data_IF_827700461657
#
_entry.id   IF_827700461657
#
_cell.length_a   1.000
_cell.length_b   1.000
_cell.length_c   1.000
_cell.angle_alpha   90.00
_cell.angle_beta   90.00
_cell.angle_gamma   90.00
#
_symmetry.space_group_name_H-M   'P 1'
#
loop_
_entity.id
_entity.type
_entity.pdbx_description
1 polymer ?
#
# COMPACT_ATOMS: atom_id res chain seq x y z
N UNK A 1 -53.68 -10.58 13.30
CA UNK A 1 -52.05 -10.71 14.14
C UNK A 1 -51.03 -11.17 13.01
N UNK A 2 -50.39 -10.09 12.43
CA UNK A 2 -49.29 -10.54 11.51
C UNK A 2 -47.91 -10.62 12.73
N UNK A 3 -47.53 -12.03 12.23
CA UNK A 3 -46.30 -12.81 13.05
C UNK A 3 -45.18 -12.97 12.13
N UNK A 4 -44.51 -11.00 11.97
CA UNK A 4 -43.48 -10.85 11.47
C UNK A 4 -43.01 -9.62 12.52
N UNK A 5 -42.27 -10.10 13.74
CA UNK A 5 -40.94 -9.98 14.25
C UNK A 5 -39.68 -10.21 13.91
N UNK A 6 -39.51 -11.58 13.57
CA UNK A 6 -38.04 -12.33 13.53
C UNK A 6 -37.12 -12.01 12.94
N UNK A 7 -37.90 -11.36 11.50
CA UNK A 7 -36.54 -11.56 10.43
C UNK A 7 -36.10 -10.09 10.48
N UNK A 8 -36.36 -8.99 10.93
CA UNK A 8 -35.84 -7.73 10.89
C UNK A 8 -34.24 -7.96 12.32
N UNK A 9 -34.82 -8.31 13.15
CA UNK A 9 -33.82 -8.96 14.53
C UNK A 9 -33.03 -9.85 13.69
N UNK A 10 -33.06 -11.12 13.24
CA UNK A 10 -32.30 -11.77 12.93
C UNK A 10 -31.12 -11.15 11.94
N UNK A 11 -31.49 -10.26 11.06
CA UNK A 11 -30.91 -9.78 10.22
C UNK A 11 -29.83 -8.82 10.69
N UNK A 12 -30.69 -8.08 11.77
CA UNK A 12 -29.99 -7.16 12.18
C UNK A 12 -28.29 -8.11 13.16
N UNK A 13 -28.90 -9.18 14.10
CA UNK A 13 -28.08 -9.84 15.00
C UNK A 13 -26.89 -10.32 13.96
N UNK A 14 -27.00 -11.13 12.81
CA UNK A 14 -26.43 -11.27 11.54
C UNK A 14 -25.68 -10.32 11.22
N UNK A 15 -26.24 -8.98 11.20
CA UNK A 15 -25.01 -8.12 10.70
C UNK A 15 -24.11 -7.91 11.94
N UNK A 16 -24.58 -7.33 12.84
CA UNK A 16 -23.40 -7.21 13.97
C UNK A 16 -23.00 -8.43 14.41
N UNK A 17 -23.23 -9.98 14.17
CA UNK A 17 -21.50 -11.03 14.24
C UNK A 17 -21.00 -10.63 13.08
N UNK A 18 -21.33 -10.11 11.71
CA UNK A 18 -20.33 -9.97 10.82
C UNK A 18 -19.28 -8.44 11.09
N UNK A 19 -19.61 -7.65 11.79
CA UNK A 19 -19.32 -6.80 12.32
C UNK A 19 -18.15 -7.23 13.45
N UNK A 20 -18.37 -7.91 14.31
CA UNK A 20 -17.35 -8.90 14.92
C UNK A 20 -15.72 -9.32 14.56
N UNK A 21 -15.77 -9.99 13.61
CA UNK A 21 -15.13 -10.57 12.88
C UNK A 21 -14.12 -9.48 12.07
N UNK A 22 -12.80 -9.27 12.40
CA UNK A 22 -11.54 -8.91 11.00
C UNK A 22 -12.10 -8.98 9.86
N UNK A 23 -11.61 -8.56 9.16
CA UNK A 23 -11.32 -8.05 7.65
C UNK A 23 -9.71 -8.27 7.08
N UNK A 24 -9.95 -9.01 6.17
CA UNK A 24 -8.28 -9.33 5.49
C UNK A 24 -8.00 -8.30 4.48
N UNK A 25 -6.91 -7.21 4.94
CA UNK A 25 -6.63 -6.18 3.62
C UNK A 25 -5.65 -6.89 2.31
N UNK A 26 -4.79 -7.31 2.78
CA UNK A 26 -4.15 -8.20 1.91
C UNK A 26 -3.38 -9.31 2.51
N UNK A 27 -2.51 -10.07 1.87
CA UNK A 27 -2.25 -11.49 2.39
C UNK A 27 -1.39 -11.33 4.00
N UNK A 28 -1.56 -10.47 4.33
CA UNK A 28 -0.16 -9.59 5.78
C UNK A 28 -0.84 -8.88 6.70
N UNK A 29 -1.95 -8.79 6.56
CA UNK A 29 -2.41 -7.46 7.05
C UNK A 29 -3.55 -7.58 6.97
N UNK A 30 -4.21 -7.38 8.11
CA UNK A 30 -5.76 -8.06 8.95
C UNK A 30 -6.68 -6.79 9.98
N UNK A 31 -7.51 -6.07 9.51
CA UNK A 31 -8.24 -5.04 10.00
C UNK A 31 -9.43 -5.38 11.01
N UNK A 32 -9.70 -4.63 12.02
CA UNK A 32 -11.05 -5.16 12.69
C UNK A 32 -11.66 -4.14 14.24
N UNK A 33 -12.57 -4.57 14.79
CA UNK A 33 -12.97 -3.98 15.86
C UNK A 33 -11.99 -4.49 17.30
N UNK A 34 -12.19 -3.82 18.16
CA UNK A 34 -11.58 -4.26 19.72
C UNK A 34 -10.96 -5.06 20.13
N UNK A 35 -12.15 -5.94 20.14
CA UNK A 35 -12.22 -7.25 20.31
C UNK A 35 -11.79 -8.43 19.59
N UNK A 36 -11.31 -8.21 18.61
CA UNK A 36 -10.50 -8.85 17.52
C UNK A 36 -9.10 -9.49 18.38
N UNK A 37 -8.69 -8.55 19.60
CA UNK A 37 -7.33 -8.85 19.48
C UNK A 37 -7.54 -10.27 20.96
N UNK A 38 -8.83 -10.11 21.87
CA UNK A 38 -9.18 -11.57 22.63
C UNK A 38 -9.62 -12.61 21.86
N UNK A 39 -9.61 -12.25 20.35
CA UNK A 39 -9.97 -13.90 19.92
C UNK A 39 -8.93 -14.34 19.49
N UNK A 40 -8.35 -15.32 20.37
CA UNK A 40 -7.26 -15.99 20.28
C UNK A 40 -7.41 -17.09 19.07
N UNK A 41 -8.66 -17.92 19.04
CA UNK A 41 -8.35 -18.78 17.59
C UNK A 41 -7.85 -17.97 16.57
N UNK A 42 -8.44 -16.68 16.50
CA UNK A 42 -8.13 -15.89 14.91
C UNK A 42 -6.62 -15.36 14.57
N UNK A 43 -6.48 -15.03 16.24
CA UNK A 43 -4.80 -14.21 16.40
C UNK A 43 -3.82 -15.36 15.97
N UNK A 44 -4.32 -16.85 16.22
CA UNK A 44 -3.41 -17.82 16.37
C UNK A 44 -3.13 -18.51 14.82
N UNK A 45 -5.00 -19.12 14.22
CA UNK A 45 -5.26 -19.31 13.08
C UNK A 45 -4.14 -18.20 11.77
N UNK A 46 -3.99 -16.88 12.20
CA UNK A 46 -3.98 -16.17 11.03
C UNK A 46 -2.49 -15.76 10.93
N UNK A 47 -2.03 -16.78 12.22
CA UNK A 47 -0.39 -15.93 12.65
C UNK A 47 -0.29 -14.50 12.82
N UNK A 48 -0.80 -13.75 13.58
CA UNK A 48 -1.05 -12.35 14.36
C UNK A 48 -0.01 -12.02 15.14
N UNK A 49 0.96 -11.14 14.80
CA UNK A 49 2.39 -11.16 16.16
C UNK A 49 2.07 -9.57 15.65
N UNK A 50 1.65 -8.94 14.91
CA UNK A 50 1.48 -7.36 14.94
C UNK A 50 0.70 -6.84 15.69
N UNK A 51 0.31 -5.87 16.68
CA UNK A 51 -1.01 -5.74 16.45
C UNK A 51 -1.12 -3.76 16.42
N UNK A 52 -1.71 -3.32 15.98
CA UNK A 52 -1.85 -1.90 16.03
C UNK A 52 -3.13 -1.27 16.15
N UNK A 53 -3.13 -0.40 17.11
CA UNK A 53 -4.26 -0.16 17.63
C UNK A 53 -4.37 1.47 16.97
N UNK A 54 -5.65 1.88 16.94
CA UNK A 54 -5.89 3.25 15.93
C UNK A 54 -6.91 4.04 17.01
N UNK A 55 -6.12 5.11 17.30
CA UNK A 55 -7.22 6.14 18.17
C UNK A 55 -8.27 5.60 19.48
N UNK A 56 -7.06 4.40 20.02
CA UNK A 56 -8.27 3.47 21.39
C UNK A 56 -7.28 3.88 22.56
N UNK A 57 -7.72 4.56 23.52
CA UNK A 57 -6.58 4.97 24.51
C UNK A 57 -5.58 4.39 24.88
N UNK A 58 -4.52 4.62 25.76
CA UNK A 58 -3.22 3.68 25.55
C UNK A 58 -3.67 2.68 27.22
N UNK A 59 -4.28 3.62 27.87
CA UNK A 59 -4.57 2.81 29.21
C UNK A 59 -6.02 1.44 28.84
N UNK A 60 -6.69 2.07 27.50
CA UNK A 60 -7.64 0.55 27.39
C UNK A 60 -6.51 -0.15 26.64
N UNK A 61 -5.58 0.06 25.77
CA UNK A 61 -5.19 -0.90 25.15
C UNK A 61 -4.16 -1.99 25.64
N UNK A 62 -3.76 -1.33 27.24
CA UNK A 62 -3.19 -2.11 28.57
C UNK A 62 -4.27 -3.33 28.85
N UNK A 63 -5.14 -2.75 28.96
CA UNK A 63 -6.07 -3.77 29.75
C UNK A 63 -6.71 -5.04 28.43
N UNK A 64 -6.61 -4.81 27.38
CA UNK A 64 -6.70 -5.85 26.31
C UNK A 64 -5.33 -6.59 25.93
N UNK A 65 -4.36 -5.92 26.46
CA UNK A 65 -3.24 -6.50 26.17
C UNK A 65 -2.99 -7.88 27.26
N UNK A 66 -3.56 -7.47 28.17
CA UNK A 66 -3.73 -8.45 29.49
C UNK A 66 -4.57 -9.75 29.33
N UNK A 67 -5.18 -9.76 28.40
CA UNK A 67 -6.02 -10.78 28.40
C UNK A 67 -5.46 -11.26 26.99
N UNK A 68 -4.16 -11.16 26.38
CA UNK A 68 -3.39 -12.05 25.18
C UNK A 68 -2.90 -12.88 25.57
N UNK A 69 -2.98 -14.59 25.30
CA UNK A 69 -2.52 -15.46 25.71
C UNK A 69 -1.04 -16.03 25.06
N UNK A 70 -0.81 -14.53 24.85
CA UNK A 70 0.84 -15.35 24.05
C UNK A 70 1.83 -14.45 24.94
N UNK A 71 2.56 -15.12 24.76
CA UNK A 71 4.02 -14.71 25.26
C UNK A 71 4.76 -12.92 25.39
N UNK A 72 4.29 -12.26 26.13
CA UNK A 72 4.49 -10.78 25.49
C UNK A 72 5.96 -10.40 24.49
N UNK A 73 6.57 -11.54 24.66
CA UNK A 73 7.87 -11.41 23.71
C UNK A 73 7.65 -11.59 22.04
N UNK A 74 6.67 -12.07 22.22
CA UNK A 74 6.25 -13.12 20.71
C UNK A 74 5.35 -12.69 19.96
N UNK A 75 5.13 -11.00 20.60
CA UNK A 75 4.23 -9.52 20.16
C UNK A 75 4.51 -8.36 19.85
N UNK A 76 4.37 -7.69 18.56
CA UNK A 76 4.36 -6.38 19.01
C UNK A 76 3.19 -5.58 19.17
N UNK A 77 3.43 -4.97 19.98
CA UNK A 77 1.95 -3.65 20.25
C UNK A 77 2.60 -2.63 19.78
N UNK A 78 1.79 -1.52 18.46
CA UNK A 78 2.25 -0.36 18.52
C UNK A 78 0.59 0.44 18.36
N UNK A 79 1.10 1.06 19.51
CA UNK A 79 -0.66 1.94 19.83
C UNK A 79 -0.17 3.77 19.12
N UNK A 80 -1.52 3.87 18.61
CA UNK A 80 -1.43 5.39 18.10
C UNK A 80 -2.90 5.84 18.62
N UNK A 81 -2.00 6.84 19.95
CA UNK A 81 -3.13 7.37 20.50
C UNK A 81 -2.43 8.66 20.59
N UNK A 82 -2.86 10.16 19.84
CA UNK A 82 -2.57 11.15 20.00
C UNK A 82 -3.36 11.66 21.17
N UNK A 83 -4.22 11.07 21.68
CA UNK A 83 -4.61 11.98 23.11
C UNK A 83 -3.92 11.59 24.03
N UNK A 84 -3.00 11.06 24.04
CA UNK A 84 -2.05 11.05 25.57
C UNK A 84 -0.87 12.13 25.35
N UNK A 85 -1.11 12.70 26.60
CA UNK A 85 0.52 13.76 26.84
C UNK A 85 1.32 13.26 26.76
N UNK A 86 2.14 13.97 25.49
CA UNK A 86 3.42 13.90 25.26
C UNK A 86 4.57 14.04 26.37
N UNK A 87 4.17 14.79 27.78
CA UNK A 87 5.14 14.31 28.85
C UNK A 87 4.77 13.01 29.76
N UNK A 88 6.00 12.27 30.12
CA UNK A 88 6.06 11.14 30.71
C UNK A 88 5.93 11.57 32.35
N UNK A 89 5.47 13.18 32.47
CA UNK A 89 5.55 13.29 34.04
C UNK A 89 4.76 13.31 34.87
N UNK A 90 4.60 12.30 35.81
CA UNK A 90 3.33 11.80 36.26
C UNK A 90 2.51 10.70 35.50
N UNK A 91 3.02 10.01 34.69
CA UNK A 91 2.58 9.01 34.22
C UNK A 91 2.59 7.40 35.05
N UNK A 92 1.34 7.08 34.94
CA UNK A 92 1.69 5.83 35.96
C UNK A 92 2.30 4.72 35.25
N UNK A 93 3.30 3.88 36.83
CA UNK A 93 4.26 3.10 36.54
C UNK A 93 3.74 1.64 35.78
N UNK A 94 2.87 1.37 35.81
CA UNK A 94 2.26 -0.16 34.68
C UNK A 94 2.05 0.93 33.41
N UNK A 95 1.80 1.98 32.69
CA UNK A 95 1.98 2.70 31.60
C UNK A 95 3.61 3.06 30.85
N UNK A 96 4.58 3.08 32.03
CA UNK A 96 6.00 3.10 31.74
C UNK A 96 6.62 1.69 31.26
N UNK A 97 6.21 0.85 32.55
CA UNK A 97 6.05 -0.37 32.04
C UNK A 97 5.69 -1.05 30.85
N UNK A 98 4.24 -0.75 30.51
CA UNK A 98 3.81 -1.08 29.25
C UNK A 98 4.70 -0.60 28.07
N UNK A 99 5.02 0.46 27.78
CA UNK A 99 5.62 1.01 27.06
C UNK A 99 7.14 0.53 26.64
N UNK A 100 8.08 0.31 28.16
CA UNK A 100 9.32 0.01 28.00
C UNK A 100 9.48 -1.89 27.10
N UNK A 101 8.53 -1.92 27.52
CA UNK A 101 7.98 -3.62 27.16
C UNK A 101 7.64 -3.61 25.66
N UNK A 102 6.61 -3.37 25.44
CA UNK A 102 6.51 -3.16 23.68
C UNK A 102 7.37 -2.41 23.04
N UNK A 103 8.18 -1.13 23.79
CA UNK A 103 9.30 -0.41 23.06
C UNK A 103 10.23 -1.30 22.42
N UNK A 104 10.62 -2.33 23.56
CA UNK A 104 12.11 -3.38 23.05
C UNK A 104 11.32 -3.96 22.45
N UNK A 105 10.09 -4.58 22.21
CA UNK A 105 9.71 -5.36 20.70
C UNK A 105 9.56 -4.97 19.69
N UNK A 106 9.47 -3.71 19.75
CA UNK A 106 9.28 -2.31 18.17
C UNK A 106 10.80 -2.74 17.74
N UNK A 107 11.64 -2.04 18.81
CA UNK A 107 13.34 -1.67 18.80
C UNK A 107 13.73 -2.86 18.17
N UNK A 108 13.55 -4.28 18.61
CA UNK A 108 14.15 -5.62 18.52
C UNK A 108 13.32 -6.03 16.71
N UNK A 109 12.61 -5.41 16.60
CA UNK A 109 11.96 -6.34 15.38
C UNK A 109 12.05 -5.35 13.93
N UNK A 110 11.94 -3.98 14.52
CA UNK A 110 12.54 -2.87 13.32
C UNK A 110 13.92 -2.92 12.73
N UNK A 111 14.72 -3.57 14.50
CA UNK A 111 15.97 -3.48 14.15
C UNK A 111 16.80 -4.86 13.03
N UNK A 112 15.88 -5.46 13.23
CA UNK A 112 16.03 -6.89 12.43
C UNK A 112 15.41 -7.07 11.26
N UNK A 113 14.55 -5.98 11.11
CA UNK A 113 14.13 -6.15 9.24
C UNK A 113 14.49 -4.91 8.65
N UNK A 114 15.33 -3.94 9.56
CA UNK A 114 15.24 -2.72 8.28
C UNK A 114 17.10 -2.81 7.41
N UNK A 115 17.77 -3.83 7.52
CA UNK A 115 18.88 -4.01 6.55
C UNK A 115 18.16 -4.44 5.00
N UNK A 116 16.78 -5.26 4.84
CA UNK A 116 16.24 -5.49 4.08
C UNK A 116 14.94 -4.24 3.55
N UNK A 117 14.62 -3.64 4.65
CA UNK A 117 13.69 -2.95 3.75
C UNK A 117 13.91 -1.58 3.73
N UNK A 118 15.35 -1.24 3.88
CA UNK A 118 15.68 0.43 4.28
C UNK A 118 15.04 1.62 3.05
N UNK A 119 15.03 0.51 1.81
CA UNK A 119 14.24 1.29 0.68
C UNK A 119 12.92 1.60 0.31
N UNK A 120 12.03 0.98 1.25
CA UNK A 120 10.74 0.89 1.50
C UNK A 120 10.04 2.20 2.12
N UNK A 121 11.37 2.19 2.99
CA UNK A 121 10.77 3.66 3.93
C UNK A 121 10.22 4.99 3.07
N UNK A 122 9.04 5.39 3.82
CA UNK A 122 8.92 6.97 3.46
C UNK A 122 10.19 8.01 3.86
N UNK A 123 10.32 8.06 5.26
CA UNK A 123 11.40 8.67 5.88
C UNK A 123 12.37 8.37 6.93
N UNK A 124 13.18 8.51 7.12
CA UNK A 124 14.40 7.60 7.86
C UNK A 124 13.75 8.44 9.66
N UNK A 125 13.07 9.63 9.58
CA UNK A 125 12.50 10.07 11.25
C UNK A 125 10.96 9.36 11.15
N UNK A 126 10.46 8.14 10.41
CA UNK A 126 9.45 7.20 10.80
C UNK A 126 10.01 6.48 12.36
N UNK A 127 11.38 5.99 11.54
CA UNK A 127 12.03 5.63 12.81
C UNK A 127 12.40 5.37 14.73
N UNK A 128 12.62 7.15 14.20
CA UNK A 128 12.75 7.76 16.13
C UNK A 128 11.66 7.46 16.42
N UNK A 129 9.90 7.87 15.79
CA UNK A 129 8.19 7.52 16.06
C UNK A 129 8.69 5.69 16.76
N UNK A 130 9.11 5.18 15.73
CA UNK A 130 8.84 3.23 15.93
C UNK A 130 10.11 2.66 16.89
N UNK A 131 10.50 3.95 17.84
CA UNK A 131 11.78 3.77 18.87
C UNK A 131 10.53 4.17 20.05
N UNK A 132 9.36 3.93 20.02
CA UNK A 132 8.24 3.75 20.93
C UNK A 132 7.19 3.20 20.43
N UNK A 133 6.45 2.49 21.55
CA UNK A 133 5.53 1.73 21.02
C UNK A 133 4.41 2.43 21.20
N UNK A 134 4.25 3.41 21.71
CA UNK A 134 2.97 4.47 21.77
C UNK A 134 3.18 5.58 21.10
N UNK A 135 2.50 5.86 19.70
CA UNK A 135 2.94 7.07 19.04
C UNK A 135 1.57 8.01 19.55
N UNK A 136 2.15 9.36 19.47
CA UNK A 136 0.88 10.68 19.72
C UNK A 136 1.16 11.73 18.89
N UNK A 137 2.31 11.17 17.40
CA UNK A 137 1.82 12.14 15.84
C UNK A 137 0.41 12.17 15.47
N UNK A 138 0.26 13.07 14.71
CA UNK A 138 -1.38 13.82 14.15
C UNK A 138 -1.06 13.59 12.30
N UNK A 139 -1.90 13.37 12.23
CA UNK A 139 -1.69 13.72 10.33
C UNK A 139 -1.12 13.26 9.63
N UNK A 140 -0.09 13.83 8.87
CA UNK A 140 0.87 13.19 7.85
C UNK A 140 1.55 12.04 8.65
N UNK A 141 2.30 12.78 9.66
CA UNK A 141 3.41 11.92 10.50
C UNK A 141 2.86 10.22 10.57
N UNK A 142 1.33 10.30 11.21
CA UNK A 142 0.69 8.93 11.88
C UNK A 142 1.20 8.14 10.64
N UNK A 143 0.32 8.85 9.53
CA UNK A 143 0.16 7.94 8.07
C UNK A 143 1.43 7.56 7.45
N UNK A 144 2.68 8.32 7.87
CA UNK A 144 4.16 7.78 7.36
C UNK A 144 4.37 6.41 8.20
N UNK A 145 4.42 6.85 9.53
CA UNK A 145 4.95 5.96 10.55
C UNK A 145 4.04 4.50 10.04
N UNK A 146 2.90 4.77 10.33
CA UNK A 146 2.13 3.36 9.69
C UNK A 146 2.34 2.78 8.89
N UNK A 147 2.31 3.49 7.95
CA UNK A 147 2.79 2.75 6.64
C UNK A 147 4.51 2.30 6.37
N UNK A 148 5.13 3.33 7.02
CA UNK A 148 6.53 2.66 6.73
C UNK A 148 6.89 1.12 7.94
N UNK A 149 6.10 1.07 9.13
CA UNK A 149 5.70 -0.36 10.37
C UNK A 149 5.23 -1.27 9.27
N UNK A 150 3.62 -1.11 8.42
CA UNK A 150 3.50 -2.16 7.45
C UNK A 150 4.36 -2.15 6.69
N UNK A 151 5.27 -1.82 6.01
CA UNK A 151 6.46 -2.00 5.12
C UNK A 151 7.76 -3.02 6.11
N UNK A 152 7.62 -2.82 7.07
CA UNK A 152 8.87 -3.50 7.74
C UNK A 152 8.05 -5.15 7.70
N UNK A 153 6.61 -5.16 8.05
CA UNK A 153 6.12 -6.23 8.29
C UNK A 153 5.70 -6.95 7.43
N UNK A 154 5.14 -6.41 6.45
CA UNK A 154 5.27 -7.45 4.80
C UNK A 154 6.13 -8.06 4.41
N UNK A 155 7.48 -7.13 4.62
CA UNK A 155 8.72 -7.40 3.88
C UNK A 155 9.49 -8.76 4.52
N UNK A 156 8.97 -8.55 6.02
CA UNK A 156 9.45 -9.43 7.16
C UNK A 156 9.74 -10.74 6.74
N UNK A 157 9.97 -12.13 6.91
CA UNK A 157 9.64 -13.66 6.67
C UNK A 157 8.42 -13.69 7.59
N UNK A 158 8.16 -14.78 6.93
CA UNK A 158 6.28 -15.63 7.48
C UNK A 158 6.70 -16.20 8.95
N UNK A 159 7.97 -16.16 9.36
CA UNK A 159 8.30 -16.63 10.42
C UNK A 159 7.51 -15.31 11.58
N UNK A 160 7.67 -13.75 11.52
CA UNK A 160 7.48 -13.00 11.88
C UNK A 160 6.09 -12.63 12.11
N UNK A 161 5.12 -13.30 11.43
CA UNK A 161 3.98 -12.93 11.77
C UNK A 161 2.89 -12.06 10.35
N UNK A 162 1.79 -12.25 10.87
CA UNK A 162 0.97 -11.01 9.99
C UNK A 162 0.63 -9.87 11.25
N UNK A 163 0.18 -8.64 10.55
CA UNK A 163 -0.77 -7.95 11.55
C UNK A 163 -1.86 -7.91 11.67
N UNK A 164 -2.58 -7.15 12.35
CA UNK A 164 -4.23 -6.94 13.27
C UNK A 164 -3.91 -5.61 13.44
N UNK A 165 -4.41 -4.77 12.74
CA UNK A 165 -5.06 -3.00 12.91
C UNK A 165 -6.59 -3.24 13.78
N UNK A 166 -6.65 -2.54 14.81
CA UNK A 166 -7.39 -2.71 15.52
C UNK A 166 -8.02 -0.82 15.63
N UNK A 167 -9.52 -0.73 15.47
CA UNK A 167 -10.03 0.37 16.28
C UNK A 167 -11.36 0.34 17.10
N UNK A 168 -11.65 1.38 17.90
CA UNK A 168 -12.68 0.92 18.45
C UNK A 168 -14.14 0.03 18.37
N UNK A 169 -14.43 0.23 16.87
CA UNK A 169 -15.53 -0.23 16.31
C UNK A 169 -15.51 -1.04 14.98
N UNK A 170 -13.77 -0.60 14.47
CA UNK A 170 -13.08 -1.31 13.20
C UNK A 170 -14.10 -0.63 12.06
N UNK A 171 -14.41 0.46 12.13
CA UNK A 171 -14.91 1.56 11.11
C UNK A 171 -14.89 2.93 11.32
N UNK A 172 -14.19 3.13 12.03
CA UNK A 172 -13.46 4.77 12.26
C UNK A 172 -12.75 5.57 10.89
N UNK A 173 -13.04 6.85 11.42
CA UNK A 173 -12.53 7.11 9.84
C UNK A 173 -10.80 7.21 10.01
N UNK A 174 -10.35 7.19 11.17
CA UNK A 174 -8.93 7.17 11.10
C UNK A 174 -8.12 5.80 10.83
N UNK A 175 -8.75 4.88 10.88
CA UNK A 175 -8.96 3.59 10.86
C UNK A 175 -8.62 3.76 8.95
N UNK A 176 -10.02 3.83 8.92
CA UNK A 176 -10.10 4.51 7.38
C UNK A 176 -8.63 5.09 6.45
N UNK A 177 -8.90 6.01 6.79
CA UNK A 177 -7.77 6.78 6.45
C UNK A 177 -6.58 6.35 6.23
N UNK A 178 -5.83 5.45 7.76
CA UNK A 178 -5.05 4.60 7.46
C UNK A 178 -4.69 3.44 6.33
N UNK A 179 -6.02 2.89 6.89
CA UNK A 179 -6.37 1.65 5.44
C UNK A 179 -6.10 2.18 3.84
N UNK A 180 -6.77 3.11 3.49
CA UNK A 180 -6.37 4.07 2.80
C UNK A 180 -5.29 4.47 2.10
N UNK A 181 -4.70 4.70 3.16
CA UNK A 181 -3.40 5.49 2.68
C UNK A 181 -2.13 3.91 2.22
N UNK A 182 -2.17 2.76 3.22
CA UNK A 182 -1.56 1.78 2.52
C UNK A 182 -2.25 1.08 1.41
N UNK A 183 -3.03 1.20 1.06
CA UNK A 183 -3.79 0.30 -0.26
C UNK A 183 -3.36 1.62 -1.56
N UNK A 184 -3.20 3.07 -1.36
CA UNK A 184 -2.55 3.89 -2.39
C UNK A 184 -1.02 3.56 -2.33
N UNK A 185 -0.70 3.49 -1.49
CA UNK A 185 0.76 3.07 -1.45
C UNK A 185 1.45 2.27 -2.23
N UNK A 186 0.35 0.99 -2.30
CA UNK A 186 0.63 -0.24 -3.26
C UNK A 186 0.22 0.31 -4.80
N UNK A 187 -1.18 1.21 -4.69
CA UNK A 187 -1.47 1.44 -6.17
C UNK A 187 -1.85 2.71 -6.66
N UNK A 188 -0.54 3.83 -6.36
CA UNK A 188 -0.74 5.02 -6.66
C UNK A 188 -1.72 5.86 -7.52
N UNK A 189 -2.14 4.88 -8.41
CA UNK A 189 -2.80 5.48 -9.95
C UNK A 189 -4.44 5.38 -9.52
N UNK A 190 -5.24 4.48 -8.21
CA UNK A 190 -6.27 4.49 -7.84
C UNK A 190 -6.85 6.21 -7.20
N UNK A 191 -8.16 6.30 -7.75
CA UNK A 191 -9.03 7.27 -6.60
C UNK A 191 -9.60 7.02 -5.12
N UNK A 192 -9.04 8.07 -4.36
CA UNK A 192 -9.28 7.59 -2.82
C UNK A 192 -11.04 6.63 -3.01
N UNK A 193 -12.16 7.28 -3.90
CA UNK A 193 -13.27 7.10 -3.92
C UNK A 193 -13.25 5.12 -4.03
N UNK A 194 -12.38 4.87 -5.32
CA UNK A 194 -12.34 3.20 -5.48
C UNK A 194 -11.50 2.71 -4.03
N UNK A 195 -10.50 3.06 -3.64
CA UNK A 195 -10.26 2.19 -2.21
C UNK A 195 -10.99 2.50 -1.21
N UNK A 196 -11.72 3.85 -0.84
CA UNK A 196 -12.67 3.37 0.02
C UNK A 196 -14.16 2.26 -0.03
N UNK A 197 -14.38 2.47 -1.59
CA UNK A 197 -15.17 1.30 -1.99
C UNK A 197 -14.67 -0.22 -1.92
N UNK A 198 -13.35 -0.41 -2.09
CA UNK A 198 -13.07 -1.54 -2.01
C UNK A 198 -12.69 -1.91 -0.39
N UNK A 199 -12.30 -1.02 0.60
CA UNK A 199 -12.40 -1.47 1.66
C UNK A 199 -14.06 -1.67 2.37
N UNK A 200 -14.88 -1.22 2.00
CA UNK A 200 -16.17 -1.09 1.92
C UNK A 200 -17.24 -2.31 1.73
N UNK A 201 -16.27 -3.18 0.27
CA UNK A 201 -16.73 -4.30 -0.21
C UNK A 201 -15.87 -5.66 1.01
N UNK A 202 -14.90 -5.16 1.91
CA UNK A 202 -14.17 -6.03 2.40
C UNK A 202 -14.65 -6.10 4.05
N UNK A 203 -15.57 -4.90 4.05
CA UNK A 203 -15.81 -5.09 5.57
C UNK A 203 -17.47 -3.71 5.03
N UNK A 204 -18.35 -4.27 5.10
CA UNK A 204 -19.67 -3.21 4.63
C UNK A 204 -19.95 -2.58 5.96
N UNK A 205 -19.64 -2.45 7.34
CA UNK A 205 -19.67 -1.91 8.26
C UNK A 205 -18.97 -0.05 8.04
N UNK A 206 -18.32 -0.47 7.49
CA UNK A 206 -17.42 0.89 7.04
C UNK A 206 -17.96 1.96 6.13
N UNK A 207 -19.36 1.64 5.50
CA UNK A 207 -20.50 2.75 4.75
C UNK A 207 -20.40 3.82 5.48
N UNK A 208 -20.03 3.97 7.20
CA UNK A 208 -20.51 5.27 7.42
C UNK A 208 -19.71 6.07 7.61
N UNK A 209 -18.27 5.69 6.86
CA UNK A 209 -17.06 6.47 6.78
C UNK A 209 -17.30 7.66 6.30
N UNK A 210 -16.73 9.02 6.75
CA UNK A 210 -17.09 10.55 6.02
C UNK A 210 -15.83 10.07 5.27
N UNK A 211 -16.18 10.07 3.74
CA UNK A 211 -15.61 10.25 2.36
C UNK A 211 -14.82 11.69 2.83
N UNK A 212 -15.50 12.80 2.86
CA UNK A 212 -14.86 14.19 3.06
C UNK A 212 -13.95 14.92 3.71
N UNK A 213 -14.41 13.78 4.96
CA UNK A 213 -13.01 14.07 6.27
C UNK A 213 -12.04 13.60 5.92
N UNK A 214 -11.67 12.54 5.28
CA UNK A 214 -10.54 11.85 4.71
C UNK A 214 -10.12 12.41 3.62
N UNK A 215 -10.78 13.20 2.56
CA UNK A 215 -10.29 13.30 1.50
C UNK A 215 -9.63 14.24 1.66
N UNK A 216 -10.00 15.60 2.55
CA UNK A 216 -9.93 17.22 2.89
C UNK A 216 -9.02 17.10 4.03
N UNK A 217 -8.34 16.31 4.29
CA UNK A 217 -8.07 15.96 5.74
C UNK A 217 -6.50 16.55 5.00
N UNK A 218 -5.89 17.74 6.02
CA UNK A 218 -4.38 18.05 5.14
C UNK A 218 -3.54 16.69 5.53
N UNK A 219 -3.03 16.15 6.35
CA UNK A 219 -2.07 15.00 6.62
C UNK A 219 -2.25 14.55 5.60
N UNK A 220 -3.38 13.51 5.00
CA UNK A 220 -3.61 13.39 4.09
C UNK A 220 -3.51 13.14 2.60
N UNK A 221 -3.46 14.64 2.54
CA UNK A 221 -3.25 15.47 0.92
C UNK A 221 -1.95 15.53 0.81
N UNK A 222 -0.82 15.64 1.68
CA UNK A 222 0.76 16.01 1.94
C UNK A 222 1.24 13.98 1.97
N UNK A 223 0.55 13.24 2.52
CA UNK A 223 0.80 11.87 2.79
C UNK A 223 0.79 11.62 1.02
N UNK A 224 -0.58 11.97 0.20
CA UNK A 224 -0.73 11.39 -0.89
C UNK A 224 0.37 11.96 -2.24
N UNK A 225 0.81 13.50 -1.89
CA UNK A 225 1.99 14.34 -2.71
C UNK A 225 3.30 13.60 -1.94
N UNK A 226 3.64 12.85 -0.92
CA UNK A 226 4.62 12.38 -0.68
C UNK A 226 4.72 11.46 -1.36
N UNK A 227 3.52 10.33 -1.60
CA UNK A 227 3.93 8.60 -2.49
C UNK A 227 4.23 9.32 -3.43
N UNK A 228 3.35 10.08 -4.33
CA UNK A 228 3.65 10.17 -5.59
C UNK A 228 4.74 11.09 -5.97
N UNK A 229 5.51 11.91 -5.56
CA UNK A 229 6.71 12.10 -5.41
C UNK A 229 7.86 11.15 -5.19
N UNK A 230 7.83 10.08 -4.57
CA UNK A 230 8.58 9.06 -4.86
C UNK A 230 8.14 8.19 -5.46
N UNK A 231 7.55 7.77 -5.85
CA UNK A 231 7.17 7.12 -7.85
C UNK A 231 7.30 7.64 -8.29
N UNK A 232 7.30 8.63 -8.10
CA UNK A 232 7.96 9.58 -9.88
C UNK A 232 9.19 10.03 -9.57
N UNK A 233 10.06 9.76 -8.39
CA UNK A 233 11.42 9.91 -8.29
C UNK A 233 12.28 8.37 -8.90
N UNK A 234 11.46 7.31 -8.21
CA UNK A 234 11.75 5.68 -8.92
C UNK A 234 11.59 5.89 -10.18
N UNK A 235 10.71 5.78 -10.75
CA UNK A 235 10.63 6.23 -12.87
C UNK A 235 11.23 6.96 -13.63
N UNK A 236 11.97 8.17 -12.79
CA UNK A 236 12.81 8.91 -13.70
C UNK A 236 14.27 8.27 -13.15
N UNK A 237 14.92 7.57 -12.00
CA UNK A 237 15.76 6.49 -12.09
C UNK A 237 15.62 5.71 -12.97
N UNK A 238 14.60 4.46 -13.02
CA UNK A 238 14.59 3.73 -13.88
C UNK A 238 14.81 4.13 -15.39
N UNK A 239 14.43 5.32 -15.97
CA UNK A 239 14.83 5.79 -17.03
C UNK A 239 15.92 6.28 -17.53
N UNK A 240 16.84 6.81 -16.59
CA UNK A 240 18.10 7.15 -16.61
C UNK A 240 18.78 5.80 -16.69
N UNK A 241 18.55 5.08 -15.90
CA UNK A 241 19.38 3.47 -15.69
C UNK A 241 18.96 3.05 -17.90
N UNK A 242 17.85 3.41 -18.25
CA UNK A 242 17.78 2.64 -18.99
C UNK A 242 18.59 3.47 -20.57
N UNK A 243 18.15 5.41 -20.51
CA UNK A 243 18.73 5.87 -21.37
C UNK A 243 20.89 5.35 -21.20
N UNK A 244 21.06 4.89 -19.94
CA UNK A 244 22.75 4.50 -19.67
C UNK A 244 22.91 3.44 -20.38
N UNK A 245 22.40 2.22 -20.34
CA UNK A 245 22.63 0.90 -20.88
C UNK A 245 21.85 1.13 -22.58
N UNK A 246 20.99 2.31 -22.96
CA UNK A 246 21.17 2.05 -24.37
C UNK A 246 22.23 2.89 -25.08
N UNK A 247 23.04 3.94 -24.05
CA UNK A 247 24.45 4.40 -24.61
C UNK A 247 25.42 3.64 -24.62
N UNK A 248 25.57 2.81 -23.60
CA UNK A 248 26.85 1.81 -23.46
C UNK A 248 26.55 0.92 -24.84
N UNK A 249 25.38 0.46 -24.93
CA UNK A 249 25.08 -0.78 -26.27
C UNK A 249 25.28 -0.07 -27.41
N UNK A 250 25.08 1.56 -28.07
CA UNK A 250 25.31 2.18 -28.54
C UNK A 250 26.97 2.28 -29.33
N UNK A 251 27.40 2.18 -28.04
CA UNK A 251 29.24 2.32 -28.15
C UNK A 251 29.63 1.33 -28.44
N UNK A 252 29.53 -0.01 -27.60
CA UNK A 252 29.91 -1.29 -28.12
C UNK A 252 29.47 -1.55 -29.86
N UNK A 253 28.19 -1.22 -30.41
CA UNK A 253 27.51 -1.22 -31.70
C UNK A 253 29.00 -0.51 -32.30
N UNK A 254 29.25 0.69 -32.12
CA UNK A 254 30.43 1.94 -32.87
C UNK A 254 31.78 1.13 -32.81
N UNK A 255 31.90 0.69 -31.93
CA UNK A 255 33.27 -0.45 -31.59
C UNK A 255 33.55 -1.56 -32.77
N UNK A 256 32.64 -2.06 -32.68
CA UNK A 256 32.61 -3.10 -34.27
C UNK A 256 32.30 -2.77 -35.40
N UNK A 257 32.08 -1.05 -35.49
CA UNK A 257 32.09 -0.98 -37.31
C UNK A 257 33.60 -0.64 -37.69
N UNK A 258 34.56 -0.55 -36.47
CA UNK A 258 35.90 0.53 -37.07
C UNK A 258 36.95 -0.64 -37.81
N UNK A 259 36.49 -2.07 -38.23
CA UNK A 259 37.64 -2.78 -38.71
C UNK A 259 36.51 -2.94 -39.85
N UNK A 260 36.04 -2.23 -41.05
CA UNK A 260 36.71 -2.55 -42.29
C UNK A 260 37.78 -2.39 -43.05
N UNK A 261 38.35 -3.30 -42.83
CA UNK A 261 39.74 -3.30 -43.97
C UNK A 261 39.32 -2.16 -45.37
N UNK A 262 40.24 -1.85 -45.51
CA UNK A 262 40.03 -0.54 -46.46
C UNK A 262 41.16 -1.16 -47.74
N UNK A 263 40.31 -2.16 -48.64
CA UNK A 263 40.00 -2.50 -49.83
C UNK A 263 40.43 -1.60 -50.66
N UNK A 264 41.93 -1.00 -51.14
CA UNK A 264 41.98 -0.07 -52.09
C UNK A 264 41.96 -1.29 -53.54
N UNK A 265 40.72 -1.23 -53.94
CA UNK A 265 40.66 -1.61 -55.38
C UNK A 265 40.10 -0.81 -56.81
N UNK A 266 41.12 0.03 -57.35
CA UNK A 266 41.35 0.74 -58.58
C UNK A 266 40.13 -0.13 -59.53
N UNK A 267 39.74 0.10 -60.30
CA UNK A 267 39.63 -0.04 -62.04
C UNK A 267 38.04 -0.37 -62.79
N UNK A 268 37.72 0.34 -63.67
CA UNK A 268 36.94 0.27 -64.67
C UNK A 268 36.08 -1.02 -64.74
N UNK A 269 35.38 -0.85 -65.12
CA UNK A 269 34.48 -1.42 -66.80
C UNK A 269 32.80 -1.02 -66.49
N UNK A 270 32.40 -0.37 -68.14
CA UNK A 270 31.63 -0.33 -68.50
C UNK A 270 30.92 -1.69 -69.39
N UNK A 271 29.53 -1.72 -69.43
CA UNK A 271 28.96 -2.38 -70.46
C UNK A 271 28.49 -3.75 -70.58
N UNK A 272 27.66 -4.77 -69.79
CA UNK A 272 26.59 -4.91 -71.11
C UNK A 272 24.90 -5.65 -69.92
N UNK A 273 24.40 -5.37 -71.13
CA UNK A 273 22.60 -5.57 -71.42
C UNK A 273 22.35 -6.80 -71.24
N UNK A 274 21.31 -7.36 -70.59
CA UNK A 274 20.28 -8.37 -71.01
C UNK A 274 19.92 -9.65 -70.88
N UNK A 275 18.91 -10.25 -70.29
CA UNK A 275 17.97 -11.19 -70.52
C UNK A 275 18.75 -13.14 -69.57
N UNK A 276 17.75 -12.71 -68.22
CA UNK A 276 17.22 -14.26 -68.75
C UNK A 276 16.86 -15.31 -67.19
N UNK A 277 15.64 -15.10 -66.14
CA UNK A 277 15.18 -15.98 -65.75
C UNK A 277 15.70 -16.52 -64.36
N UNK A 278 14.85 -16.83 -63.90
CA UNK A 278 14.37 -17.88 -62.92
C UNK A 278 15.52 -18.19 -61.98
N UNK A 279 15.37 -18.86 -60.61
CA UNK A 279 14.90 -19.25 -59.57
C UNK A 279 15.38 -19.25 -58.04
N UNK A 280 14.07 -19.02 -57.42
CA UNK A 280 13.92 -19.64 -55.77
C UNK A 280 15.29 -19.45 -55.32
N UNK A 281 15.11 -18.76 -54.09
CA UNK A 281 15.68 -19.47 -52.48
C UNK A 281 15.06 -18.29 -51.25
N UNK A 282 14.26 -18.47 -50.60
CA UNK A 282 13.68 -18.53 -49.17
C UNK A 282 14.68 -16.86 -48.69
N UNK A 283 13.75 -16.06 -48.61
CA UNK A 283 13.55 -15.28 -47.14
C UNK A 283 13.21 -15.95 -46.32
N UNK A 284 14.13 -15.80 -44.75
CA UNK A 284 13.42 -16.25 -43.83
C UNK A 284 13.08 -14.66 -43.23
N UNK A 285 11.99 -14.07 -43.35
CA UNK A 285 11.72 -12.89 -42.39
C UNK A 285 10.85 -13.81 -40.70
N UNK A 286 12.33 -12.84 -39.98
CA UNK A 286 11.65 -12.96 -38.82
C UNK A 286 10.68 -12.11 -38.35
N UNK A 287 9.27 -12.79 -37.55
CA UNK A 287 7.89 -12.18 -37.41
C UNK A 287 8.33 -11.40 -36.32
N UNK A 288 8.31 -10.05 -35.94
CA UNK A 288 7.74 -9.44 -34.81
C UNK A 288 6.41 -8.95 -34.81
N UNK A 289 5.93 -9.84 -33.81
CA UNK A 289 4.05 -9.91 -33.65
C UNK A 289 4.10 -8.80 -33.24
N UNK A 290 3.50 -7.66 -34.20
CA UNK A 290 2.39 -5.98 -34.03
C UNK A 290 0.65 -7.15 -33.94
N UNK A 291 0.38 -7.25 -32.35
CA UNK A 291 -1.07 -7.51 -32.13
C UNK A 291 -1.63 -6.12 -32.18
N UNK A 292 -2.62 -6.12 -32.96
CA UNK A 292 -3.64 -5.74 -33.47
C UNK A 292 -4.98 -4.79 -32.64
N UNK A 293 -4.46 -3.72 -32.60
CA UNK A 293 -5.14 -2.42 -31.65
C UNK A 293 -6.26 -1.10 -32.66
N UNK A 294 -6.65 -2.64 -33.72
CA UNK A 294 -7.56 -1.37 -34.71
C UNK A 294 -9.12 -2.21 -34.92
N UNK A 295 -9.51 -2.73 -33.87
CA UNK A 295 -11.09 -2.65 -33.58
C UNK A 295 -11.48 -2.56 -32.00
N UNK A 296 -11.51 -1.20 -31.71
CA UNK A 296 -12.40 -1.02 -30.67
C UNK A 296 -12.80 0.85 -30.96
N UNK A 297 -13.52 1.11 -32.27
CA UNK A 297 -14.47 2.47 -31.86
C UNK A 297 -15.70 1.74 -31.43
N UNK A 298 -16.31 2.09 -30.61
CA UNK A 298 -17.42 1.38 -30.14
C UNK A 298 -17.63 2.37 -29.89
N UNK A 299 -19.10 3.08 -30.77
CA UNK A 299 -20.30 4.61 -30.39
C UNK A 299 -20.14 4.87 -28.93
N UNK A 300 -19.76 6.43 -28.81
CA UNK A 300 -20.35 6.97 -27.49
C UNK A 300 -21.50 7.68 -28.05
N UNK A 301 -22.77 7.93 -27.67
CA UNK A 301 -23.70 9.27 -28.81
C UNK A 301 -23.20 10.32 -27.88
N UNK A 302 -23.43 11.57 -28.78
CA UNK A 302 -23.26 12.98 -27.98
C UNK A 302 -23.65 13.11 -26.66
N UNK A 303 -23.33 13.30 -25.89
CA UNK A 303 -23.89 13.86 -24.96
C UNK A 303 -23.41 15.51 -24.84
N UNK A 304 -24.51 16.60 -25.33
CA UNK A 304 -24.48 17.96 -25.13
C UNK A 304 -24.81 17.88 -23.97
N UNK A 305 -23.77 18.98 -23.24
CA UNK A 305 -24.00 19.71 -22.23
C UNK A 305 -25.02 20.81 -21.82
N UNK A 306 -25.85 20.34 -21.12
CA UNK A 306 -26.81 21.26 -20.76
C UNK A 306 -26.10 22.56 -19.47
N UNK A 307 -25.88 23.65 -20.00
CA UNK A 307 -25.58 24.57 -19.24
C UNK A 307 -26.76 24.80 -18.15
N UNK A 308 -26.33 24.58 -16.70
CA UNK A 308 -27.75 24.77 -15.37
C UNK A 308 -27.14 26.07 -15.29
N UNK A 309 -28.16 26.70 -15.69
CA UNK A 309 -28.53 28.23 -15.21
C UNK A 309 -28.66 28.33 -13.24
N UNK A 310 -27.84 28.84 -12.33
CA UNK A 310 -27.72 29.25 -11.05
C UNK A 310 -29.35 30.00 -11.05
N UNK A 311 -30.36 29.87 -10.59
CA UNK A 311 -31.14 30.77 -10.14
C UNK A 311 -31.05 31.52 -8.89
N UNK A 312 -31.02 32.54 -8.62
CA UNK A 312 -30.46 33.08 -7.22
C UNK A 312 -32.31 33.45 -6.43
N UNK A 313 -31.85 33.14 -5.23
CA UNK A 313 -32.43 33.32 -4.38
C UNK A 313 -31.86 33.13 -2.83
#
# INVERSE_FOLDING_TARGET
>A
MSCQPDYISRYELETMKIQMFPARLNSRVFFGPLNSITNLSFLTENNIKHIVTVNIPTTLCMKYCEKIPMNIDEYTLLTLDSNLPGSVNGMDDALVRFNQVFSNNIKNFVKSQLPDSMNLLYSTSSLNYLASNIITCEGYEKLVVFNDFLALVQNSSDLYGNALIVSSNGNDDSLVALLSSAVLKDNINLQLNSVIQHLQMLRPSMKAANYNKIQYSQGFIQYCELIKSKCWKELMKKEQINRERKALLANRNSSYKREEPNYIEASNNQYYNEVGDDRSFSENKMMTPTCDLDHMKQEFPDRVFKKLRYSQE
#
